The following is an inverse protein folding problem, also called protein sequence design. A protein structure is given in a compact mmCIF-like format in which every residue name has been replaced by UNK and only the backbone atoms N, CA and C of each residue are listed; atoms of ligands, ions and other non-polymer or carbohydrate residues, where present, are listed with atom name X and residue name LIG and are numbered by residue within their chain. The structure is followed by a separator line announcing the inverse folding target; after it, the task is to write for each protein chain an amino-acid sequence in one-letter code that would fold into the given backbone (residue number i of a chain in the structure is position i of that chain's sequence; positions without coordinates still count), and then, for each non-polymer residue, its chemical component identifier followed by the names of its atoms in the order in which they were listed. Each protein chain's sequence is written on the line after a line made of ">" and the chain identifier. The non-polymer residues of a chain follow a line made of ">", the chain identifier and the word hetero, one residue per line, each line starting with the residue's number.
data_IF_829522627261
#
_entry.id   IF_829522627261
#
_cell.length_a   1.000
_cell.length_b   1.000
_cell.length_c   1.000
_cell.angle_alpha   90.00
_cell.angle_beta   90.00
_cell.angle_gamma   90.00
#
_symmetry.space_group_name_H-M   'P 1'
#
loop_
_entity.id
_entity.type
_entity.pdbx_description
1 polymer ?
#
# COMPACT_ATOMS: atom_id res chain seq x y z
N UNK A 1 -7.64 -27.33 -7.63
CA UNK A 1 -6.26 -27.00 -6.82
C UNK A 1 -5.91 -25.56 -8.21
N UNK A 2 -5.54 -26.02 -8.98
CA UNK A 2 -4.92 -25.11 -10.14
C UNK A 2 -5.82 -23.85 -10.05
N UNK A 3 -7.51 -24.31 -10.09
CA UNK A 3 -8.16 -22.66 -10.46
C UNK A 3 -8.11 -21.79 -9.40
N UNK A 4 -8.05 -22.13 -8.14
CA UNK A 4 -7.98 -21.70 -7.39
C UNK A 4 -6.70 -20.59 -7.07
N UNK A 5 -5.55 -21.26 -7.49
CA UNK A 5 -3.94 -20.12 -7.90
C UNK A 5 -4.09 -19.14 -9.11
N UNK A 6 -5.01 -19.78 -10.17
CA UNK A 6 -5.36 -18.65 -11.43
C UNK A 6 -6.48 -17.88 -11.34
N UNK A 7 -7.38 -18.09 -10.29
CA UNK A 7 -8.30 -17.12 -10.38
C UNK A 7 -8.11 -16.34 -8.86
N UNK A 8 -6.82 -15.99 -8.35
CA UNK A 8 -6.66 -15.20 -7.44
C UNK A 8 -6.16 -13.71 -7.98
N UNK A 9 -6.78 -13.07 -8.24
CA UNK A 9 -6.57 -11.77 -9.23
C UNK A 9 -5.72 -11.32 -8.57
N UNK A 10 -5.39 -10.62 -7.12
CA UNK A 10 -4.63 -9.82 -6.54
C UNK A 10 -2.93 -10.41 -7.08
N UNK A 11 -3.07 -11.78 -7.34
CA UNK A 11 -1.69 -12.23 -7.70
C UNK A 11 -0.87 -12.04 -9.12
N UNK A 12 -1.72 -11.93 -9.77
CA UNK A 12 -1.01 -10.64 -11.53
C UNK A 12 -0.69 -9.87 -11.23
N UNK A 13 -2.04 -8.67 -10.16
CA UNK A 13 -1.14 -7.21 -10.09
C UNK A 13 0.18 -6.85 -9.00
N UNK A 14 0.46 -7.81 -8.32
CA UNK A 14 1.59 -7.48 -7.32
C UNK A 14 2.88 -7.98 -7.98
N UNK A 15 2.57 -9.21 -8.88
CA UNK A 15 3.66 -9.73 -9.41
C UNK A 15 4.04 -8.17 -10.53
N UNK A 16 2.92 -7.92 -11.21
CA UNK A 16 3.19 -7.40 -12.74
C UNK A 16 4.06 -5.54 -11.72
N UNK A 17 3.65 -5.25 -9.98
CA UNK A 17 4.00 -4.04 -9.20
C UNK A 17 5.46 -4.03 -9.01
N UNK A 18 5.74 -5.57 -8.51
CA UNK A 18 7.01 -5.79 -8.02
C UNK A 18 8.05 -6.00 -9.17
N UNK A 19 7.79 -6.71 -10.46
CA UNK A 19 8.59 -6.39 -11.67
C UNK A 19 8.91 -4.89 -11.86
N UNK A 20 7.96 -4.00 -11.85
CA UNK A 20 8.06 -2.70 -12.39
C UNK A 20 8.61 -1.68 -11.27
N UNK A 21 8.71 -1.76 -9.78
CA UNK A 21 9.51 -1.33 -8.85
C UNK A 21 10.87 -1.63 -8.67
N UNK A 22 11.04 -3.21 -9.10
CA UNK A 22 12.18 -3.99 -9.18
C UNK A 22 13.31 -3.33 -10.24
N UNK A 23 12.51 -3.02 -11.60
CA UNK A 23 13.39 -2.23 -12.63
C UNK A 23 13.74 -0.87 -12.66
N UNK A 24 12.68 0.06 -11.35
CA UNK A 24 12.95 1.33 -11.30
C UNK A 24 14.34 1.29 -10.36
N UNK A 25 14.08 0.27 -9.36
CA UNK A 25 15.41 0.12 -8.25
C UNK A 25 16.83 -0.37 -9.40
N UNK A 26 16.53 -1.79 -9.97
CA UNK A 26 17.69 -1.82 -10.60
C UNK A 26 18.61 -0.38 -12.10
N UNK A 27 17.80 0.21 -12.25
CA UNK A 27 18.13 1.32 -13.20
C UNK A 27 18.49 2.68 -12.26
N UNK A 28 18.58 2.10 -10.88
CA UNK A 28 18.97 3.29 -10.07
C UNK A 28 18.07 4.71 -10.10
N UNK A 29 16.91 4.43 -10.65
CA UNK A 29 16.01 6.01 -10.65
C UNK A 29 15.50 6.46 -9.26
N UNK A 30 15.33 5.34 -8.49
CA UNK A 30 14.18 5.76 -7.14
C UNK A 30 16.00 5.92 -6.42
N UNK A 31 17.00 5.41 -5.92
CA UNK A 31 17.84 6.43 -4.92
C UNK A 31 18.51 7.25 -5.36
N UNK A 32 18.67 7.48 -6.96
CA UNK A 32 18.98 8.77 -7.62
C UNK A 32 18.01 9.96 -7.56
N UNK A 33 16.80 9.88 -7.56
CA UNK A 33 15.94 10.75 -7.47
C UNK A 33 16.14 11.23 -6.17
N UNK A 34 16.19 10.03 -4.84
CA UNK A 34 16.61 10.35 -3.40
C UNK A 34 17.42 11.23 -3.25
N UNK A 35 18.41 10.98 -3.80
CA UNK A 35 19.98 11.57 -2.87
C UNK A 35 19.78 13.24 -3.88
N UNK A 36 19.43 13.26 -5.27
CA UNK A 36 19.24 14.41 -5.83
C UNK A 36 18.15 15.49 -4.72
N UNK A 37 17.57 15.29 -4.16
CA UNK A 37 16.30 15.73 -3.41
C UNK A 37 17.07 16.30 -1.75
N UNK A 38 17.82 14.98 -1.65
CA UNK A 38 18.49 15.35 -0.43
C UNK A 38 19.93 16.38 -0.33
N UNK A 39 20.32 16.37 -1.75
CA UNK A 39 21.45 17.48 -1.77
C UNK A 39 21.08 19.25 -2.12
N UNK A 40 19.17 19.17 -2.63
CA UNK A 40 19.45 20.20 -2.86
C UNK A 40 18.74 21.24 -1.68
N UNK A 41 19.07 20.47 -0.23
CA UNK A 41 17.93 21.36 1.08
C UNK A 41 18.95 22.45 1.25
N UNK A 42 18.15 23.61 1.36
CA UNK A 42 18.31 24.64 2.26
C UNK A 42 18.10 24.03 3.46
N UNK A 43 18.63 25.04 4.72
CA UNK A 43 18.60 24.71 6.41
C UNK A 43 16.96 24.92 6.70
N UNK A 44 16.51 25.85 5.61
CA UNK A 44 14.81 25.94 6.18
C UNK A 44 14.00 25.21 6.09
N UNK A 45 13.93 24.09 5.14
CA UNK A 45 13.43 23.15 4.59
C UNK A 45 14.00 21.58 5.01
N UNK A 46 14.98 21.60 5.56
CA UNK A 46 15.56 20.43 5.70
C UNK A 46 14.85 19.14 6.83
N UNK A 47 14.28 20.07 7.87
CA UNK A 47 13.37 18.83 8.09
C UNK A 47 12.02 17.98 7.38
N UNK A 48 11.11 19.10 6.60
CA UNK A 48 10.34 18.93 6.04
C UNK A 48 11.00 17.57 4.95
N UNK A 49 12.18 17.43 4.01
CA UNK A 49 13.17 17.10 2.90
C UNK A 49 13.30 16.10 4.08
N UNK A 50 14.18 15.78 5.00
CA UNK A 50 14.74 14.45 5.99
C UNK A 50 13.42 13.41 5.79
N UNK A 51 11.71 14.35 6.00
CA UNK A 51 10.92 13.77 6.75
C UNK A 51 10.05 13.03 5.48
N UNK A 52 10.07 13.89 4.50
CA UNK A 52 9.65 13.31 2.78
C UNK A 52 10.83 12.00 2.06
N UNK A 53 12.19 12.28 2.48
CA UNK A 53 12.80 11.06 1.90
C UNK A 53 12.40 9.59 2.68
N UNK A 54 12.49 9.63 4.49
CA UNK A 54 12.35 9.08 5.23
C UNK A 54 10.92 8.23 4.40
N UNK A 55 10.06 9.34 4.41
CA UNK A 55 8.72 8.58 3.92
C UNK A 55 8.68 7.57 2.40
N UNK A 56 9.55 8.39 1.83
CA UNK A 56 9.74 7.39 0.55
C UNK A 56 10.45 6.03 0.42
N UNK A 57 11.33 5.75 1.04
CA UNK A 57 12.40 5.20 1.78
C UNK A 57 11.97 3.70 1.73
N UNK A 58 10.49 3.22 2.16
CA UNK A 58 10.01 1.84 2.01
C UNK A 58 9.59 1.46 0.73
N UNK A 59 9.76 2.34 -0.15
CA UNK A 59 9.33 1.78 -1.40
C UNK A 59 10.68 1.11 -2.31
N UNK A 60 11.68 1.93 -1.82
CA UNK A 60 13.46 1.88 -2.51
C UNK A 60 14.10 0.92 -2.03
N UNK A 61 13.78 0.56 -0.73
CA UNK A 61 14.60 -0.74 0.31
C UNK A 61 13.89 -0.82 1.56
N UNK A 62 13.77 -2.45 1.96
CA UNK A 62 13.34 -2.59 3.42
C UNK A 62 14.41 -2.18 4.60
N UNK A 63 15.97 -1.83 3.68
CA UNK A 63 17.23 -1.81 4.43
C UNK A 63 17.26 -0.63 4.79
N UNK A 64 16.21 0.51 4.28
CA UNK A 64 16.41 1.81 4.63
C UNK A 64 15.32 2.36 5.83
N UNK A 65 15.29 1.33 6.37
CA UNK A 65 14.45 1.27 7.60
C UNK A 65 15.37 1.73 8.99
N UNK A 66 16.87 0.96 8.51
CA UNK A 66 17.91 0.90 9.59
C UNK A 66 18.51 2.26 9.48
N UNK A 67 18.57 2.32 8.35
CA UNK A 67 20.02 3.17 7.53
C UNK A 67 19.48 4.48 7.53
N UNK A 68 17.61 4.92 7.71
CA UNK A 68 17.38 6.58 7.23
C UNK A 68 17.89 7.16 8.67
N UNK A 69 17.54 6.72 9.89
CA UNK A 69 17.84 7.43 11.15
C UNK A 69 19.09 7.68 11.19
N UNK A 70 19.73 7.02 11.20
CA UNK A 70 21.08 7.92 11.37
C UNK A 70 21.49 9.05 10.83
N UNK A 71 20.69 8.31 8.75
CA UNK A 71 21.70 9.24 7.37
C UNK A 71 20.39 11.11 7.90
N UNK A 72 19.20 10.97 8.88
CA UNK A 72 18.70 11.56 8.99
C UNK A 72 19.30 12.72 10.17
N UNK A 73 19.88 11.77 11.40
CA UNK A 73 21.27 12.99 12.14
C UNK A 73 22.40 13.94 11.47
N UNK A 74 23.11 12.95 10.61
CA UNK A 74 24.39 13.27 9.51
C UNK A 74 23.75 14.59 9.31
N UNK A 75 22.59 14.80 8.19
CA UNK A 75 22.08 15.73 7.42
C UNK A 75 21.56 17.02 8.28
N UNK A 76 21.15 16.78 9.62
CA UNK A 76 21.25 18.04 10.23
C UNK A 76 22.14 18.62 10.95
N UNK A 77 23.00 17.62 11.45
CA UNK A 77 24.61 17.95 11.55
C UNK A 77 25.37 18.49 10.80
N UNK A 78 25.49 18.12 9.59
CA UNK A 78 25.85 18.93 8.31
C UNK A 78 25.33 20.18 8.03
N UNK A 79 23.95 20.79 8.18
CA UNK A 79 23.26 21.80 8.32
C UNK A 79 23.52 23.01 9.50
N UNK A 80 23.96 22.31 10.43
CA UNK A 80 24.71 22.92 11.62
C UNK A 80 23.33 22.73 12.84
N UNK A 81 22.28 22.22 12.89
CA UNK A 81 21.35 22.26 13.24
C UNK A 81 21.09 20.65 14.15
N UNK A 82 20.21 21.05 15.66
CA UNK A 82 20.25 19.90 16.41
C UNK A 82 19.87 18.52 15.92
N UNK A 83 20.96 17.53 15.88
CA UNK A 83 21.11 15.82 15.71
C UNK A 83 19.84 15.00 15.87
N UNK A 84 19.23 15.22 17.11
CA UNK A 84 18.24 14.74 17.46
C UNK A 84 17.02 14.87 16.72
N UNK A 85 16.95 15.71 15.88
CA UNK A 85 15.79 16.87 14.97
C UNK A 85 15.75 15.81 14.30
N UNK A 86 16.86 15.51 13.15
CA UNK A 86 16.89 15.03 12.18
C UNK A 86 16.62 13.62 12.87
N UNK A 87 17.46 12.90 13.73
CA UNK A 87 16.76 11.45 13.64
C UNK A 87 15.50 11.47 14.21
N UNK A 88 14.86 12.05 15.02
CA UNK A 88 13.35 11.98 15.19
C UNK A 88 12.55 12.57 14.28
N UNK A 89 12.40 13.11 13.36
CA UNK A 89 12.09 13.20 11.75
C UNK A 89 12.35 12.09 10.55
N UNK A 90 13.46 11.43 10.82
CA UNK A 90 13.69 10.37 9.91
C UNK A 90 12.72 8.69 10.97
N UNK A 91 12.85 8.89 11.80
CA UNK A 91 12.01 7.52 12.74
C UNK A 91 10.48 8.28 12.44
N UNK A 92 9.78 9.40 12.49
CA UNK A 92 8.57 9.95 12.10
C UNK A 92 8.08 9.57 11.00
N UNK A 93 9.24 10.18 10.02
CA UNK A 93 8.34 9.55 8.01
C UNK A 93 8.57 8.46 7.86
N UNK A 94 9.50 7.62 8.36
CA UNK A 94 9.45 6.23 8.07
C UNK A 94 8.62 5.41 8.84
N UNK A 95 7.99 5.83 9.83
CA UNK A 95 7.01 4.97 10.56
C UNK A 95 5.55 5.41 9.67
N UNK A 96 5.01 6.43 9.30
CA UNK A 96 4.36 7.28 8.62
C UNK A 96 3.94 6.44 7.40
N UNK A 97 5.33 6.10 6.60
CA UNK A 97 5.26 5.60 5.11
C UNK A 97 4.61 4.47 5.08
N UNK A 98 4.51 3.62 6.39
CA UNK A 98 3.63 1.98 5.38
C UNK A 98 1.91 1.79 5.45
N UNK A 99 1.59 2.97 5.72
CA UNK A 99 0.08 2.70 5.76
C UNK A 99 -0.40 4.27 4.79
N UNK A 100 0.27 5.63 4.33
CA UNK A 100 0.44 6.41 3.84
C UNK A 100 1.54 6.17 2.27
N UNK A 101 0.14 5.58 1.74
CA UNK A 101 1.08 5.73 0.22
C UNK A 101 0.72 6.70 -1.35
N UNK A 102 1.84 7.12 -1.63
CA UNK A 102 1.63 7.97 -2.81
C UNK A 102 1.25 7.62 -3.99
N UNK A 103 1.47 6.20 -4.09
CA UNK A 103 1.44 5.49 -5.00
C UNK A 103 0.84 4.12 -5.10
N UNK A 104 0.78 3.19 -5.71
CA UNK A 104 -0.89 2.04 -5.61
C UNK A 104 0.94 0.83 -5.14
N UNK A 105 0.66 0.87 -4.09
CA UNK A 105 1.67 -0.21 -3.66
C UNK A 105 1.07 -1.76 -3.03
N UNK A 106 2.12 -2.77 -2.77
CA UNK A 106 1.64 -4.37 -2.77
C UNK A 106 0.28 -4.02 -1.96
N UNK A 107 0.60 -3.22 -0.28
CA UNK A 107 -0.54 -2.79 0.56
C UNK A 107 -1.92 -2.76 -0.05
N UNK A 108 -1.87 -2.02 -0.99
CA UNK A 108 -3.14 -1.60 -1.75
C UNK A 108 -3.87 -2.06 -2.53
N UNK A 109 -3.22 -3.23 -3.25
CA UNK A 109 -3.65 -4.52 -4.36
C UNK A 109 -3.99 -5.55 -3.05
N UNK A 110 -3.61 -5.74 -2.38
CA UNK A 110 -4.24 -7.11 -0.91
C UNK A 110 -5.42 -6.43 -0.26
N UNK A 111 -5.29 -5.13 0.24
CA UNK A 111 -6.62 -4.73 0.86
C UNK A 111 -7.77 -4.72 -0.44
N UNK A 112 -7.33 -4.12 -1.55
CA UNK A 112 -8.77 -4.30 -2.42
C UNK A 112 -8.97 -5.35 -2.89
N UNK A 113 -8.16 -6.74 -2.68
CA UNK A 113 -8.54 -7.77 -2.78
C UNK A 113 -9.66 -8.26 -1.75
N UNK A 114 -8.62 -8.25 -0.01
CA UNK A 114 -9.98 -8.01 0.73
C UNK A 114 -10.83 -7.41 0.68
N UNK A 115 -11.14 -6.47 0.20
CA UNK A 115 -12.63 -5.99 0.18
C UNK A 115 -13.46 -6.32 -1.11
N UNK A 116 -12.70 -7.39 -2.58
CA UNK A 116 -13.46 -7.66 -3.36
C UNK A 116 -13.72 -9.03 -3.52
N UNK A 117 -12.87 -9.60 -2.64
CA UNK A 117 -13.01 -11.59 -2.60
C UNK A 117 -13.95 -11.79 -1.70
N UNK A 118 -14.06 -10.79 -0.75
CA UNK A 118 -15.08 -11.51 -0.21
C UNK A 118 -16.70 -10.62 -0.38
N UNK A 119 -16.40 -10.43 -1.68
CA UNK A 119 -17.99 -9.40 -2.08
C UNK A 119 -19.02 -10.57 -3.13
N UNK A 120 -18.94 -11.88 -3.25
CA UNK A 120 -19.79 -12.42 -3.47
C UNK A 120 -20.23 -13.50 -2.77
N UNK A 121 -19.98 -13.58 -1.64
CA UNK A 121 -20.56 -14.32 -0.62
C UNK A 121 -21.05 -13.26 0.45
N UNK A 122 -20.70 -11.93 0.44
CA UNK A 122 -21.48 -10.93 1.22
C UNK A 122 -22.63 -10.17 0.52
N UNK A 123 -22.96 -10.24 -0.90
CA UNK A 123 -23.73 -10.29 -1.73
C UNK A 123 -25.14 -10.96 -1.73
N UNK A 124 -24.88 -12.34 -1.69
CA UNK A 124 -25.49 -13.10 -1.80
C UNK A 124 -25.97 -13.63 -0.47
N UNK A 125 -25.37 -13.19 0.80
CA UNK A 125 -25.67 -13.50 1.98
C UNK A 125 -26.74 -12.96 2.52
N UNK A 126 -26.43 -11.33 2.15
CA UNK A 126 -27.80 -10.80 2.16
C UNK A 126 -28.69 -10.60 1.38
N UNK A 127 -28.55 -11.06 0.15
CA UNK A 127 -29.78 -11.55 -0.57
C UNK A 127 -30.81 -12.46 0.04
N UNK A 128 -30.36 -13.45 0.61
CA UNK A 128 -30.29 -14.46 1.18
C UNK A 128 -31.05 -14.48 2.88
N UNK A 129 -30.64 -13.42 3.21
CA UNK A 129 -31.38 -12.38 4.42
C UNK A 129 -32.72 -11.89 4.01
N UNK A 130 -32.88 -10.89 2.29
CA UNK A 130 -34.06 -9.99 1.96
C UNK A 130 -34.37 -11.26 1.68
N UNK A 131 -34.11 -11.91 1.67
CA UNK A 131 -35.32 -13.29 0.91
C UNK A 131 -36.07 -13.90 1.72
N UNK A 132 -35.26 -14.38 2.78
CA UNK A 132 -36.14 -14.78 4.06
C UNK A 132 -37.32 -13.53 4.98
N UNK A 133 -36.75 -12.34 4.77
CA UNK A 133 -37.42 -11.26 5.07
C UNK A 133 -38.52 -11.05 4.19
N UNK A 134 -38.31 -10.79 2.57
CA UNK A 134 -39.61 -10.91 1.93
C UNK A 134 -40.84 -12.10 1.84
N UNK A 135 -40.36 -13.14 1.91
CA UNK A 135 -40.93 -14.15 1.75
C UNK A 135 -42.44 -14.18 2.99
N UNK A 136 -42.19 -13.47 4.16
CA UNK A 136 -42.76 -13.14 5.06
C UNK A 136 -44.18 -12.17 4.97
N UNK A 137 -43.60 -11.48 3.86
CA UNK A 137 -44.34 -10.17 3.04
C UNK A 137 -44.90 -10.54 1.82
N UNK A 138 -44.67 -11.61 1.26
CA UNK A 138 -45.36 -12.04 -0.09
C UNK A 138 -45.37 -11.59 -0.97
N UNK A 139 -44.40 -10.63 -1.24
CA UNK A 139 -43.82 -9.68 -2.51
C UNK A 139 -42.26 -10.57 -3.20
N UNK A 140 -42.62 -10.87 -4.53
CA UNK A 140 -42.08 -11.85 -5.29
C UNK A 140 -40.92 -10.52 -5.88
N UNK A 141 -39.91 -10.36 -5.01
CA UNK A 141 -39.03 -8.93 -5.73
C UNK A 141 -37.96 -9.85 -6.89
N UNK A 142 -37.69 -9.81 -8.09
CA UNK A 142 -36.96 -9.88 -9.08
C UNK A 142 -35.77 -10.60 -8.73
N UNK A 143 -35.10 -11.56 -8.52
CA UNK A 143 -33.81 -12.12 -8.21
C UNK A 143 -33.05 -12.25 -9.16
N UNK A 144 -31.79 -12.08 -9.49
CA UNK A 144 -31.10 -12.27 -10.45
C UNK A 144 -30.73 -13.89 -10.14
N UNK A 145 -30.94 -14.00 -11.54
CA UNK A 145 -30.51 -15.89 -11.29
C UNK A 145 -29.31 -16.50 -11.13
N UNK A 146 -28.06 -15.70 -11.19
CA UNK A 146 -26.98 -16.04 -11.25
C UNK A 146 -26.86 -16.29 -9.59
N UNK A 147 -27.58 -15.66 -8.91
CA UNK A 147 -27.33 -16.19 -7.27
C UNK A 147 -27.70 -17.68 -6.75
N UNK A 148 -28.83 -18.17 -7.56
CA UNK A 148 -29.10 -19.71 -7.25
C UNK A 148 -28.29 -20.85 -7.88
N UNK A 149 -27.45 -20.85 -9.23
CA UNK A 149 -26.62 -21.26 -9.55
C UNK A 149 -25.21 -21.71 -8.95
N UNK A 150 -25.74 -20.67 -7.56
CA UNK A 150 -24.13 -21.53 -6.75
C UNK A 150 -24.25 -22.58 -5.53
N UNK A 151 -25.53 -22.66 -5.72
CA UNK A 151 -26.29 -23.67 -4.88
C UNK A 151 -25.77 -25.29 -5.08
N UNK A 152 -25.55 -25.67 -6.56
CA UNK A 152 -25.41 -26.75 -7.06
C UNK A 152 -24.21 -27.42 -7.98
N UNK A 153 -22.65 -26.72 -7.26
CA UNK A 153 -21.91 -27.53 -7.55
C UNK A 153 -20.74 -27.41 -6.82
#
# INVERSE_FOLDING_TARGET
>A
MIKNFSGFAPLGAILALVLGAGLAERVGLLPALMVKMASHVSARYASYMVLFIAFFSHISSDAALVIMPPMGALIFLAVGRHPVAGLLSAIAGVGCGFTANLLIVTTDVLLLWHQHGGGEDHRCGNARQRDRQLVLYGQLGHCPDDCWRADYR
#
